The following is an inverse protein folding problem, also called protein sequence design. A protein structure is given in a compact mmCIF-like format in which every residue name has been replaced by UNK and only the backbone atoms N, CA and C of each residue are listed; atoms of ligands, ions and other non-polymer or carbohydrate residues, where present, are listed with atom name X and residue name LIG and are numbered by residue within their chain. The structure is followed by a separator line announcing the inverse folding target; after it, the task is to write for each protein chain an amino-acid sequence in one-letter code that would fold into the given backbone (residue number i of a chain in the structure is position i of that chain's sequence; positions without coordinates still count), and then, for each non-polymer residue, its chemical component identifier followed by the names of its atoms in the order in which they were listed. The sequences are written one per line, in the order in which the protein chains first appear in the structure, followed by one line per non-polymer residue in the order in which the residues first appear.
data_IF_580013771425
#
_entry.id   IF_580013771425
#
_cell.length_a   1.000
_cell.length_b   1.000
_cell.length_c   1.000
_cell.angle_alpha   90.00
_cell.angle_beta   90.00
_cell.angle_gamma   90.00
#
_symmetry.space_group_name_H-M   'P 1'
#
loop_
_entity.id
_entity.type
_entity.pdbx_description
1 polymer ?
#
# COMPACT_ATOMS: atom_id res chain seq x y z
N UNK A 1 -1.91 21.49 8.60
CA UNK A 1 -1.63 20.02 8.16
C UNK A 1 -3.00 19.06 7.79
N UNK A 2 -2.71 18.58 6.42
CA UNK A 2 -4.00 17.40 6.17
C UNK A 2 -4.20 16.37 6.94
N UNK A 3 -5.31 16.30 7.49
CA UNK A 3 -5.61 14.94 8.76
C UNK A 3 -5.18 13.70 7.91
N UNK A 4 -4.08 13.10 8.29
CA UNK A 4 -3.43 11.76 7.24
C UNK A 4 -5.17 10.61 7.30
N UNK A 5 -5.65 10.21 6.66
CA UNK A 5 -6.19 9.30 6.28
C UNK A 5 -5.80 7.93 6.87
N UNK A 6 -6.83 7.18 7.37
CA UNK A 6 -6.36 5.39 7.74
C UNK A 6 -7.32 5.17 7.42
N UNK A 7 -7.16 3.64 7.25
CA UNK A 7 -7.86 2.69 6.53
C UNK A 7 -9.30 2.60 7.67
N UNK A 8 -9.43 2.46 8.33
CA UNK A 8 -11.06 2.85 9.03
C UNK A 8 -11.33 4.17 8.32
N UNK A 9 -11.08 4.90 8.05
CA UNK A 9 -11.47 6.42 7.32
C UNK A 9 -12.04 5.68 5.95
N UNK A 10 -11.49 4.71 5.34
CA UNK A 10 -11.77 4.12 3.93
C UNK A 10 -12.91 3.57 4.03
N UNK A 11 -12.53 2.40 4.89
CA UNK A 11 -13.64 1.19 4.87
C UNK A 11 -15.08 1.86 4.51
N UNK A 12 -15.74 2.70 5.28
CA UNK A 12 -17.13 3.25 4.61
C UNK A 12 -17.23 3.28 3.05
N UNK A 13 -16.40 3.73 2.29
CA UNK A 13 -16.52 4.09 0.94
C UNK A 13 -16.14 2.39 0.06
N UNK A 14 -15.50 2.09 0.60
CA UNK A 14 -15.08 0.48 0.59
C UNK A 14 -16.67 -0.80 0.16
N UNK A 15 -17.35 -0.58 1.19
CA UNK A 15 -18.57 -1.06 1.94
C UNK A 15 -19.43 -0.59 1.29
N UNK A 16 -19.46 0.76 0.53
CA UNK A 16 -20.74 1.33 -0.31
C UNK A 16 -20.30 1.05 -1.85
N UNK A 17 -19.00 -0.02 -2.15
CA UNK A 17 -18.95 -0.04 -3.46
C UNK A 17 -18.35 1.50 -4.18
N UNK A 18 -17.67 2.29 -3.17
CA UNK A 18 -17.21 3.67 -3.92
C UNK A 18 -15.77 3.69 -3.98
N UNK A 19 -15.40 2.61 -5.21
CA UNK A 19 -13.94 2.22 -5.31
C UNK A 19 -13.87 2.03 -6.48
N UNK A 20 -12.43 1.98 -6.93
CA UNK A 20 -12.20 1.17 -8.72
C UNK A 20 -10.65 0.66 -8.47
N UNK A 21 -11.04 -0.49 -9.08
CA UNK A 21 -9.95 -1.38 -9.62
C UNK A 21 -8.98 -0.49 -10.31
N UNK A 22 -7.54 -0.69 -10.36
CA UNK A 22 -7.08 -0.04 -11.14
C UNK A 22 -6.32 -0.88 -12.28
N UNK A 23 -5.93 -1.38 -13.17
CA UNK A 23 -5.54 -2.16 -14.23
C UNK A 23 -4.63 -3.21 -14.00
N UNK A 24 -3.28 -2.83 -13.26
CA UNK A 24 -2.12 -3.55 -12.39
C UNK A 24 -3.35 -4.74 -11.61
N UNK A 25 -4.52 -4.28 -10.74
CA UNK A 25 -4.92 -5.16 -9.97
C UNK A 25 -5.28 -6.66 -10.45
N UNK A 26 -6.54 -5.91 -11.87
CA UNK A 26 -6.94 -7.22 -12.41
C UNK A 26 -6.12 -7.81 -12.97
N UNK A 27 -4.50 -7.32 -13.46
CA UNK A 27 -3.70 -8.49 -13.60
C UNK A 27 -3.20 -9.26 -12.99
N UNK A 28 -2.64 -8.91 -11.78
CA UNK A 28 -2.68 -9.98 -10.67
C UNK A 28 -3.44 -10.72 -10.06
N UNK A 29 -4.81 -10.18 -10.23
CA UNK A 29 -6.03 -10.84 -9.64
C UNK A 29 -6.32 -12.56 -11.02
N UNK A 30 -5.91 -12.35 -12.03
CA UNK A 30 -5.73 -13.27 -12.75
C UNK A 30 -4.58 -14.27 -12.94
N UNK A 31 -3.18 -13.27 -12.55
CA UNK A 31 -2.29 -14.29 -12.62
C UNK A 31 -1.98 -14.78 -11.46
N UNK A 32 -2.40 -14.52 -9.96
CA UNK A 32 -2.29 -15.06 -8.93
C UNK A 32 -3.50 -15.74 -8.44
N UNK A 33 -5.18 -15.58 -9.07
CA UNK A 33 -5.93 -16.38 -8.92
C UNK A 33 -6.59 -15.92 -7.22
N UNK A 34 -6.78 -14.54 -7.08
CA UNK A 34 -7.65 -13.27 -6.20
C UNK A 34 -8.68 -13.46 -6.97
N UNK A 35 -9.68 -12.90 -6.14
CA UNK A 35 -11.12 -11.86 -6.87
C UNK A 35 -11.09 -11.03 -6.07
N UNK A 36 -11.99 -9.85 -6.63
CA UNK A 36 -12.53 -8.50 -5.90
C UNK A 36 -12.79 -8.72 -4.76
N UNK A 37 -13.57 -10.31 -4.13
CA UNK A 37 -13.82 -10.50 -2.98
C UNK A 37 -13.29 -10.25 -1.91
N UNK A 38 -12.26 -10.90 -2.40
CA UNK A 38 -10.73 -11.53 -1.43
C UNK A 38 -10.27 -10.52 -1.33
N UNK A 39 -10.25 -9.25 -2.19
CA UNK A 39 -9.48 -7.66 -1.51
C UNK A 39 -10.08 -7.25 -0.80
N UNK A 40 -11.72 -7.00 -0.49
CA UNK A 40 -12.52 -6.59 0.27
C UNK A 40 -12.62 -6.87 1.54
N UNK A 41 -12.48 -8.50 1.38
CA UNK A 41 -12.32 -8.90 2.63
C UNK A 41 -10.68 -8.91 3.47
N UNK A 42 -9.86 -9.02 2.91
CA UNK A 42 -8.68 -9.12 3.33
C UNK A 42 -8.65 -7.34 3.71
N UNK A 43 -9.33 -6.02 2.94
CA UNK A 43 -9.01 -5.01 3.24
C UNK A 43 -10.48 -4.53 4.98
N UNK A 44 -11.17 -5.46 4.66
CA UNK A 44 -12.50 -5.36 6.15
C UNK A 44 -11.42 -5.99 7.32
N UNK A 45 -10.47 -6.58 7.36
CA UNK A 45 -10.00 -7.44 8.65
C UNK A 45 -8.23 -7.02 8.27
N UNK A 46 -8.17 -6.34 7.38
CA UNK A 46 -6.66 -6.02 7.17
C UNK A 46 -5.54 -5.12 7.94
N UNK A 47 -4.75 -4.93 7.87
CA UNK A 47 -3.76 -4.57 8.95
C UNK A 47 -2.58 -3.31 8.18
N UNK A 48 -3.31 -2.24 8.48
CA UNK A 48 -1.96 -1.07 7.93
C UNK A 48 -0.43 -1.65 8.25
N UNK A 49 0.23 -1.49 7.29
CA UNK A 49 1.61 -1.83 7.21
C UNK A 49 2.52 -0.61 7.09
N UNK A 50 1.95 0.53 6.08
CA UNK A 50 2.76 1.75 5.36
C UNK A 50 1.57 2.87 4.99
N UNK A 51 2.01 3.83 5.47
CA UNK A 51 0.96 5.00 4.74
C UNK A 51 2.05 6.03 4.18
N UNK A 52 2.06 6.58 2.79
CA UNK A 52 2.56 7.44 1.76
C UNK A 52 2.00 8.34 1.87
N UNK A 53 1.89 9.37 2.85
CA UNK A 53 1.18 11.03 2.76
C UNK A 53 1.39 11.66 1.55
N UNK A 54 2.44 11.49 0.93
CA UNK A 54 3.02 12.18 -0.06
C UNK A 54 2.11 12.13 -1.44
N UNK A 55 1.96 10.49 -2.05
CA UNK A 55 1.02 9.80 -2.91
C UNK A 55 -0.48 10.16 -2.22
N UNK A 56 -0.76 10.44 -1.23
CA UNK A 56 -1.77 9.94 -0.53
C UNK A 56 -2.50 8.25 -0.85
N UNK A 57 -1.44 7.49 -0.29
CA UNK A 57 -1.28 6.13 -0.48
C UNK A 57 -1.19 5.26 0.53
N UNK A 58 -1.44 3.98 0.32
CA UNK A 58 -0.94 3.04 2.09
C UNK A 58 -1.04 1.93 1.58
N UNK A 59 -0.41 1.06 2.32
CA UNK A 59 -0.32 -0.48 1.89
C UNK A 59 -0.82 -1.39 3.15
N UNK A 60 -1.78 -1.87 2.90
CA UNK A 60 -2.70 -2.82 3.50
C UNK A 60 -2.01 -4.21 3.32
N UNK A 61 -1.73 -5.02 4.44
CA UNK A 61 -1.99 -6.46 4.58
C UNK A 61 -3.09 -7.01 5.33
N UNK A 62 -3.79 -8.00 4.48
CA UNK A 62 -4.88 -8.59 4.77
C UNK A 62 -5.34 -9.97 4.37
N UNK A 63 -5.77 -10.73 4.86
CA UNK A 63 -5.50 -12.19 4.48
C UNK A 63 -7.00 -12.56 3.76
N UNK A 64 -6.64 -13.73 2.68
CA UNK A 64 -7.16 -14.52 2.38
C UNK A 64 -7.55 -16.05 3.13
N UNK A 65 -9.05 -16.01 3.23
CA UNK A 65 -8.94 -17.19 4.55
C UNK A 65 -9.98 -18.16 3.74
N UNK A 66 -9.03 -19.80 3.18
CA UNK A 66 -9.58 -20.66 2.78
C UNK A 66 -10.13 -21.94 3.93
N UNK A 67 -11.13 -22.07 4.28
CA UNK A 67 -11.61 -23.14 5.08
C UNK A 67 -11.09 -24.73 4.76
N UNK A 68 -10.40 -25.54 5.76
CA UNK A 68 -10.67 -24.97 7.07
C UNK A 68 -9.21 -24.42 7.57
N UNK A 69 -8.19 -24.45 7.42
CA UNK A 69 -7.08 -23.94 7.72
C UNK A 69 -6.13 -22.81 6.82
N UNK A 70 -6.41 -22.77 5.47
CA UNK A 70 -5.38 -22.05 4.62
C UNK A 70 -5.83 -20.40 4.88
N UNK A 71 -4.44 -19.91 5.07
CA UNK A 71 -4.52 -17.85 5.36
C UNK A 71 -4.00 -17.54 3.97
N UNK A 72 -3.88 -17.24 3.16
CA UNK A 72 -2.77 -16.39 2.38
C UNK A 72 -2.79 -15.31 2.28
N UNK A 73 -1.39 -14.29 2.44
CA UNK A 73 -1.64 -12.98 2.77
C UNK A 73 -1.86 -12.22 1.19
N UNK A 74 -2.28 -11.34 1.47
CA UNK A 74 -2.74 -10.22 0.68
C UNK A 74 -2.02 -9.00 0.75
N UNK A 75 -1.15 -8.59 -0.02
CA UNK A 75 -0.84 -6.58 0.01
C UNK A 75 -1.89 -6.13 -0.83
N UNK A 76 -2.71 -5.40 -0.37
CA UNK A 76 -3.32 -4.15 -1.09
C UNK A 76 -2.65 -2.83 -0.78
N UNK A 77 -2.66 -2.33 -2.14
CA UNK A 77 -2.25 -0.74 -2.15
C UNK A 77 -3.83 0.18 -2.57
N UNK A 78 -3.79 0.83 -1.50
CA UNK A 78 -4.88 2.07 -1.68
C UNK A 78 -4.74 3.57 -2.00
N UNK A 79 -5.32 4.19 -2.85
CA UNK A 79 -4.94 5.45 -2.55
C UNK A 79 -5.69 6.28 -3.02
N UNK A 80 -5.83 7.05 -2.17
CA UNK A 80 -7.59 8.11 -1.69
C UNK A 80 -6.78 9.52 -1.79
N UNK A 81 -6.42 9.65 -2.89
CA UNK A 81 -6.59 10.89 -3.48
C UNK A 81 -7.41 11.54 -3.59
N UNK A 82 -8.67 11.00 -4.55
CA UNK A 82 -9.80 11.75 -4.35
C UNK A 82 -10.85 11.54 -3.22
N UNK A 83 -11.55 12.79 -2.68
CA UNK A 83 -12.33 12.74 -1.91
C UNK A 83 -13.46 11.66 -2.10
N UNK A 84 -14.08 10.64 -1.25
CA UNK A 84 -15.49 10.13 -1.65
C UNK A 84 -15.37 8.71 -2.28
N UNK A 85 -13.86 8.46 -2.80
CA UNK A 85 -13.41 7.22 -3.56
C UNK A 85 -12.42 6.97 -3.14
N UNK A 86 -11.66 5.49 -3.39
CA UNK A 86 -10.68 4.87 -3.03
C UNK A 86 -10.45 3.86 -4.14
N UNK A 87 -8.60 4.24 -4.52
CA UNK A 87 -8.68 3.77 -5.69
C UNK A 87 -7.62 2.55 -5.39
N UNK A 88 -8.46 1.28 -5.75
CA UNK A 88 -7.15 0.21 -5.60
C UNK A 88 -6.57 -0.10 -6.49
N UNK A 89 -4.72 0.01 -6.06
CA UNK A 89 -3.92 0.33 -7.27
C UNK A 89 -3.53 -0.89 -7.94
N UNK A 90 -2.90 -1.78 -6.73
CA UNK A 90 -2.63 -2.86 -7.08
C UNK A 90 -2.89 -3.77 -5.89
N UNK A 91 -3.10 -5.13 -5.63
CA UNK A 91 -3.05 -6.07 -5.02
C UNK A 91 -1.95 -7.43 -5.63
N UNK A 92 -1.62 -8.25 -4.58
CA UNK A 92 -0.55 -9.40 -4.75
C UNK A 92 -0.48 -10.47 -3.61
N UNK A 93 0.08 -11.26 -3.40
CA UNK A 93 0.50 -11.84 -2.71
C UNK A 93 1.65 -12.39 -2.35
N UNK A 94 1.94 -11.51 -1.12
CA UNK A 94 4.04 -11.00 -0.75
C UNK A 94 4.18 -12.46 -0.70
N UNK A 95 5.44 -12.65 -0.73
CA UNK A 95 6.44 -14.03 -0.20
C UNK A 95 7.20 -13.56 1.65
N UNK A 96 7.27 -12.22 1.49
CA UNK A 96 6.97 -11.97 3.23
C UNK A 96 6.12 -10.70 3.01
N UNK A 97 5.36 -11.40 3.57
CA UNK A 97 3.93 -10.78 4.25
C UNK A 97 4.48 -9.00 5.08
N UNK A 98 4.89 -8.95 5.82
CA UNK A 98 5.22 -8.24 7.04
C UNK A 98 6.41 -7.15 6.35
N UNK A 99 6.74 -6.85 5.20
CA UNK A 99 7.82 -6.49 4.27
C UNK A 99 7.07 -5.43 3.65
N UNK A 100 7.14 -4.36 4.20
CA UNK A 100 6.96 -2.95 3.77
C UNK A 100 7.33 -2.43 2.70
N UNK A 101 9.11 -2.76 2.45
CA UNK A 101 9.65 -1.68 1.21
C UNK A 101 10.01 -2.94 0.49
N UNK A 102 10.15 -3.07 -0.63
CA UNK A 102 11.11 -3.78 -1.40
C UNK A 102 12.26 -3.74 -1.57
N UNK A 103 12.90 -4.97 -2.06
CA UNK A 103 14.33 -4.18 -2.09
C UNK A 103 14.68 -3.00 -3.33
N UNK A 104 13.98 -2.91 -4.39
CA UNK A 104 14.54 -2.16 -5.54
C UNK A 104 14.17 -0.65 -5.05
N UNK A 105 12.58 -0.38 -3.92
CA UNK A 105 12.40 0.76 -3.69
C UNK A 105 13.32 0.93 -1.94
N UNK A 106 13.68 0.11 -1.53
CA UNK A 106 14.51 0.44 -0.28
C UNK A 106 16.04 0.70 -1.34
N UNK A 107 16.60 0.23 -1.99
CA UNK A 107 17.75 0.28 -2.91
C UNK A 107 17.37 1.69 -3.83
N UNK A 108 16.24 2.29 -3.99
CA UNK A 108 16.10 3.76 -4.57
C UNK A 108 15.80 4.49 -3.19
N UNK A 109 15.42 4.20 -2.37
CA UNK A 109 15.62 5.15 -1.21
C UNK A 109 17.21 5.20 -0.87
N UNK A 110 17.91 4.52 -0.83
CA UNK A 110 19.11 4.43 -0.44
C UNK A 110 20.02 4.72 -1.28
N UNK A 111 19.86 4.43 -2.53
CA UNK A 111 20.21 5.22 -3.59
C UNK A 111 20.78 6.39 -3.68
N UNK A 112 21.47 7.24 -2.64
CA UNK A 112 21.69 8.85 -2.55
C UNK A 112 22.03 9.55 -3.33
N UNK A 113 21.74 9.04 -4.96
CA UNK A 113 22.27 9.50 -6.10
C UNK A 113 21.23 10.95 -6.78
N UNK A 114 20.03 11.30 -6.16
CA UNK A 114 19.35 12.07 -6.25
C UNK A 114 19.14 12.40 -7.53
N UNK A 115 18.99 11.27 -8.34
CA UNK A 115 18.47 10.79 -9.83
C UNK A 115 16.82 10.49 -9.83
N UNK A 116 15.93 10.32 -8.74
CA UNK A 116 14.47 9.77 -9.09
C UNK A 116 13.81 10.37 -7.63
N UNK A 117 14.08 10.91 -6.91
CA UNK A 117 13.10 11.37 -5.66
C UNK A 117 14.05 12.85 -5.31
N UNK A 118 13.37 14.42 -4.85
CA UNK A 118 14.00 15.30 -4.37
C UNK A 118 13.95 15.12 -3.18
N UNK A 119 14.67 14.34 -2.39
CA UNK A 119 15.27 15.06 -1.60
C UNK A 119 14.87 16.26 -0.58
N UNK A 120 14.27 16.54 -0.22
CA UNK A 120 14.13 17.84 0.37
C UNK A 120 14.34 17.58 2.31
N UNK A 121 15.69 18.13 2.33
CA UNK A 121 16.60 17.72 3.81
C UNK A 121 15.32 18.83 4.68
N UNK A 122 15.49 18.78 6.02
CA UNK A 122 14.55 19.28 6.84
C UNK A 122 15.86 20.33 7.89
N UNK A 123 16.54 20.88 7.43
CA UNK A 123 18.02 20.84 8.07
C UNK A 123 18.90 21.17 7.16
N UNK A 124 19.88 21.78 7.24
CA UNK A 124 21.04 21.96 6.53
C UNK A 124 22.10 20.85 6.32
N UNK A 125 22.46 20.48 4.83
CA UNK A 125 23.24 19.06 4.74
C UNK A 125 23.71 18.44 5.85
N UNK A 126 24.71 19.84 6.44
CA UNK A 126 26.21 19.75 7.38
C UNK A 126 25.22 19.14 9.06
N UNK A 127 23.78 19.34 9.16
CA UNK A 127 23.69 19.29 10.36
C UNK A 127 23.29 17.49 10.17
N UNK A 128 23.13 16.90 9.53
CA UNK A 128 23.31 15.36 9.71
C UNK A 128 24.13 14.41 9.78
N UNK A 129 24.63 13.44 10.77
CA UNK A 129 25.86 13.07 10.36
C UNK A 129 26.31 12.44 8.86
N UNK A 130 27.98 12.67 9.28
CA UNK A 130 28.51 12.00 8.42
C UNK A 130 28.50 10.30 8.25
N UNK A 131 27.63 9.55 7.25
CA UNK A 131 27.60 8.85 7.01
C UNK A 131 29.04 8.40 6.30
N UNK A 132 30.00 7.51 7.57
CA UNK A 132 31.76 6.26 6.38
C UNK A 132 30.69 5.57 6.05
#
# INVERSE_FOLDING_TARGET
MKKLRRLPDLLPHLREGRYRLGPHVAKHMLQEGFTELDILRALEWGRELCIYPEDQRMLVLGYMVFPPRLRLPLHVVLEYAKPRHVDIVTAFIPKEPYRVYSRKRLAAILRFDGALEEVRWSLPKEAYPAWE
#
